data_IF_094476889232
#
_entry.id   IF_094476889232
#
_cell.length_a   1.000
_cell.length_b   1.000
_cell.length_c   1.000
_cell.angle_alpha   90.00
_cell.angle_beta   90.00
_cell.angle_gamma   90.00
#
_symmetry.space_group_name_H-M   'P 1'
#
loop_
_entity.id
_entity.type
_entity.pdbx_description
1 polymer ?
#
# COMPACT_ATOMS: atom_id res chain seq x y z
N UNK A 1 10.34 63.40 5.98
CA UNK A 1 10.10 63.33 4.34
C UNK A 1 9.58 62.03 3.98
N UNK A 2 8.06 61.73 4.10
CA UNK A 2 8.03 60.71 4.25
C UNK A 2 7.38 59.41 2.87
N UNK A 3 7.82 58.28 2.96
CA UNK A 3 6.82 57.17 2.21
C UNK A 3 5.37 56.96 3.10
N UNK A 4 4.67 57.15 3.12
CA UNK A 4 3.73 56.19 3.32
C UNK A 4 2.94 55.69 2.41
N UNK A 5 2.77 54.51 2.26
CA UNK A 5 1.58 53.78 1.82
C UNK A 5 0.89 52.91 2.59
N UNK A 6 -0.28 53.74 2.79
CA UNK A 6 -1.55 52.66 3.49
C UNK A 6 -1.84 52.35 2.33
N UNK A 7 -2.69 51.00 2.20
CA UNK A 7 -3.99 50.73 1.75
C UNK A 7 -4.41 49.73 2.73
N UNK A 8 -5.31 50.43 3.11
CA UNK A 8 -6.61 49.37 4.13
C UNK A 8 -7.18 48.32 2.71
N UNK A 9 -7.26 46.94 3.00
CA UNK A 9 -7.70 46.37 2.56
C UNK A 9 -9.17 45.78 2.99
N UNK A 10 -10.31 45.95 2.68
CA UNK A 10 -10.99 45.41 3.47
C UNK A 10 -11.45 44.29 3.40
N UNK A 11 -12.00 43.84 4.83
CA UNK A 11 -12.25 42.20 5.31
C UNK A 11 -12.72 41.71 4.39
N UNK A 12 -11.80 40.68 3.84
CA UNK A 12 -12.65 40.00 2.36
C UNK A 12 -13.99 38.91 3.24
N UNK A 13 -15.19 38.28 2.84
CA UNK A 13 -16.03 37.33 3.29
C UNK A 13 -15.60 36.54 4.14
N UNK A 14 -15.93 36.68 5.40
CA UNK A 14 -15.45 35.85 6.74
C UNK A 14 -15.16 34.32 5.81
N UNK A 15 -13.95 33.45 6.18
CA UNK A 15 -13.78 32.25 5.67
C UNK A 15 -14.80 31.52 6.65
N UNK A 16 -15.54 30.92 5.86
CA UNK A 16 -15.83 29.85 6.02
C UNK A 16 -15.50 28.48 7.70
N UNK A 17 -16.07 28.88 8.46
CA UNK A 17 -14.78 28.68 10.08
C UNK A 17 -14.94 27.21 9.52
N UNK A 18 -13.54 27.13 8.94
CA UNK A 18 -13.33 26.05 7.54
C UNK A 18 -12.59 24.90 8.11
N UNK A 19 -12.50 23.96 7.42
CA UNK A 19 -11.99 22.66 7.81
C UNK A 19 -10.39 22.66 7.97
N UNK A 20 -9.75 22.35 8.83
CA UNK A 20 -8.44 22.66 9.28
C UNK A 20 -7.35 21.57 9.64
N UNK A 21 -6.54 21.09 9.04
CA UNK A 21 -5.55 20.38 8.90
C UNK A 21 -4.18 20.36 9.81
N UNK A 22 -3.69 20.36 10.70
CA UNK A 22 -2.55 20.68 11.59
C UNK A 22 -1.19 19.39 12.04
N UNK A 23 -0.49 19.55 11.14
CA UNK A 23 0.33 19.04 11.04
C UNK A 23 1.78 19.16 12.72
N UNK A 24 1.88 18.57 13.45
CA UNK A 24 1.92 18.24 14.49
C UNK A 24 3.03 17.65 14.89
N UNK A 25 4.47 17.96 15.43
CA UNK A 25 5.79 16.99 15.40
C UNK A 25 6.33 16.63 16.81
N UNK A 26 6.93 15.56 16.96
CA UNK A 26 7.87 15.30 17.93
C UNK A 26 6.59 14.93 19.19
N UNK A 27 5.89 13.85 18.85
CA UNK A 27 4.78 13.52 19.09
C UNK A 27 4.43 11.40 18.81
N UNK A 28 4.54 10.87 20.06
CA UNK A 28 4.30 9.32 19.36
C UNK A 28 2.98 8.78 20.53
N UNK A 29 2.45 8.56 20.14
CA UNK A 29 1.16 7.89 19.87
C UNK A 29 1.86 6.83 20.82
N UNK A 30 1.04 6.84 22.22
CA UNK A 30 1.14 5.85 23.32
C UNK A 30 -0.32 4.75 23.84
N UNK A 31 -1.07 5.54 23.81
CA UNK A 31 -2.13 5.11 24.07
C UNK A 31 -4.19 5.40 23.12
N UNK A 32 -4.74 4.63 22.84
CA UNK A 32 -5.70 5.03 22.27
C UNK A 32 -6.52 5.87 23.47
N UNK A 33 -7.39 6.58 23.61
CA UNK A 33 -8.25 7.23 24.76
C UNK A 33 -9.63 6.83 24.35
N UNK A 34 -10.21 5.94 25.19
CA UNK A 34 -11.93 5.06 24.97
C UNK A 34 -12.82 5.88 25.92
N UNK A 35 -13.76 6.22 25.52
CA UNK A 35 -15.12 6.49 26.09
C UNK A 35 -16.41 5.52 25.35
N UNK A 36 -16.86 4.84 26.26
CA UNK A 36 -18.09 4.47 26.15
C UNK A 36 -17.99 3.07 24.53
N UNK A 37 -17.16 2.57 24.91
CA UNK A 37 -16.36 1.42 23.78
C UNK A 37 -16.19 2.19 22.70
N UNK A 38 -15.68 3.12 21.84
CA UNK A 38 -15.22 4.14 21.20
C UNK A 38 -13.74 5.23 21.37
N UNK A 39 -13.39 5.33 20.48
CA UNK A 39 -12.23 6.28 20.70
C UNK A 39 -12.58 7.49 20.52
N UNK A 40 -11.98 8.26 21.53
CA UNK A 40 -11.89 9.70 22.10
C UNK A 40 -11.25 10.49 22.08
N UNK A 41 -9.90 10.03 21.86
CA UNK A 41 -8.50 11.04 21.61
C UNK A 41 -7.51 9.59 21.76
N UNK A 42 -6.19 10.14 21.42
CA UNK A 42 -4.95 9.70 21.93
C UNK A 42 -4.07 10.25 22.31
N UNK A 43 -3.55 9.67 23.67
CA UNK A 43 -2.44 10.32 24.22
C UNK A 43 -0.72 10.07 23.42
N UNK A 44 -0.47 11.41 23.59
CA UNK A 44 1.04 11.06 23.06
C UNK A 44 1.78 11.26 23.75
N UNK A 45 3.67 10.82 23.89
CA UNK A 45 4.24 11.34 24.36
C UNK A 45 5.37 11.99 23.97
N UNK A 46 5.76 13.40 24.33
CA UNK A 46 6.47 14.09 23.72
C UNK A 46 7.73 13.87 23.55
N UNK A 47 8.15 14.59 22.15
CA UNK A 47 9.35 13.21 22.09
C UNK A 47 10.40 14.47 22.10
N UNK A 48 11.82 14.68 21.49
CA UNK A 48 12.82 15.56 21.41
C UNK A 48 14.00 14.74 20.36
N UNK A 49 14.67 15.45 19.79
CA UNK A 49 15.80 14.66 18.68
C UNK A 49 16.69 14.13 19.90
N UNK A 50 17.64 13.03 19.29
CA UNK A 50 18.32 12.54 20.67
C UNK A 50 20.23 12.56 19.84
N UNK A 51 20.14 13.61 19.06
CA UNK A 51 21.28 13.95 18.37
C UNK A 51 22.16 12.79 17.37
N UNK A 52 21.18 11.60 17.67
CA UNK A 52 21.87 10.18 16.45
C UNK A 52 20.71 10.55 15.21
N UNK A 53 19.92 11.09 14.64
CA UNK A 53 19.00 11.16 14.00
C UNK A 53 17.61 10.06 14.57
N UNK A 54 17.42 9.79 15.61
CA UNK A 54 16.46 9.76 16.61
C UNK A 54 15.67 10.69 17.25
N UNK A 55 14.92 10.09 17.99
CA UNK A 55 14.31 11.18 19.05
C UNK A 55 13.64 9.71 20.18
N UNK A 56 13.88 10.46 21.19
CA UNK A 56 13.83 10.44 22.68
C UNK A 56 12.83 10.74 23.50
N UNK A 57 11.95 10.21 23.91
CA UNK A 57 10.56 10.60 24.93
C UNK A 57 11.07 11.32 26.32
N UNK A 58 10.79 12.48 26.24
CA UNK A 58 10.59 14.20 27.40
C UNK A 58 9.88 13.54 28.82
N UNK A 59 9.05 12.21 28.98
CA UNK A 59 8.61 12.27 29.84
C UNK A 59 7.42 13.23 30.10
N UNK A 60 7.02 13.86 29.03
CA UNK A 60 5.57 14.55 29.39
C UNK A 60 4.55 14.08 27.98
N UNK A 61 3.49 14.29 28.60
CA UNK A 61 2.06 14.03 27.91
C UNK A 61 1.57 15.18 26.99
N UNK A 62 0.53 14.56 26.01
CA UNK A 62 -0.66 15.84 26.02
C UNK A 62 -1.64 14.40 25.04
N UNK A 63 -2.75 14.82 25.65
CA UNK A 63 -3.89 13.96 25.15
C UNK A 63 -4.70 15.01 24.03
N UNK A 64 -4.40 14.20 22.52
CA UNK A 64 -5.69 15.00 21.51
C UNK A 64 -7.04 14.43 21.75
N UNK A 65 -8.39 14.75 22.01
CA UNK A 65 -9.28 14.44 21.79
C UNK A 65 -9.58 14.29 20.19
N UNK A 66 -10.06 13.04 19.54
CA UNK A 66 -10.25 12.84 18.27
C UNK A 66 -11.45 11.67 18.40
N UNK A 67 -12.82 11.46 17.26
CA UNK A 67 -13.60 10.34 17.34
C UNK A 67 -13.05 9.47 16.39
N UNK A 68 -11.70 9.69 15.26
CA UNK A 68 -11.34 8.44 14.14
C UNK A 68 -9.89 8.74 14.54
N UNK A 69 -8.97 7.92 14.50
CA UNK A 69 -7.71 7.47 14.34
C UNK A 69 -7.59 6.66 13.06
N UNK A 70 -6.61 7.17 11.87
CA UNK A 70 -5.89 6.53 11.12
C UNK A 70 -4.29 6.09 11.44
N UNK A 71 -3.99 5.22 11.37
CA UNK A 71 -2.71 4.96 10.99
C UNK A 71 -2.09 4.71 10.27
N UNK A 72 -1.12 5.63 9.87
CA UNK A 72 -0.63 6.11 8.57
C UNK A 72 1.04 5.74 8.86
N UNK A 73 1.75 4.64 9.22
CA UNK A 73 2.89 4.70 9.92
C UNK A 73 3.63 3.53 8.65
N UNK A 74 3.16 3.53 7.61
CA UNK A 74 3.55 2.18 6.76
C UNK A 74 3.31 1.26 6.55
N UNK A 75 2.97 0.24 5.50
CA UNK A 75 2.79 -1.19 5.21
C UNK A 75 3.77 -2.21 5.50
N UNK A 76 3.61 -3.95 5.83
CA UNK A 76 4.06 -4.32 5.81
C UNK A 76 3.66 -5.57 5.52
N UNK A 77 4.73 -6.33 4.65
CA UNK A 77 4.66 -7.73 3.81
C UNK A 77 3.48 -8.53 4.71
N UNK A 78 3.06 -9.82 4.94
CA UNK A 78 2.53 -10.78 5.41
C UNK A 78 2.77 -12.13 4.71
N UNK A 79 3.49 -13.20 5.73
CA UNK A 79 3.89 -14.41 5.34
C UNK A 79 2.93 -15.21 4.49
N UNK A 80 3.20 -15.69 3.02
CA UNK A 80 2.82 -16.61 2.18
C UNK A 80 3.21 -17.86 2.26
N UNK A 81 2.48 -18.85 2.59
CA UNK A 81 2.50 -20.33 2.79
C UNK A 81 3.61 -20.78 1.87
N UNK A 82 4.94 -21.05 2.20
CA UNK A 82 5.99 -21.78 1.18
C UNK A 82 6.70 -21.45 0.78
N UNK A 83 6.61 -19.87 1.34
CA UNK A 83 7.82 -18.82 0.83
C UNK A 83 8.69 -18.50 2.10
N UNK A 84 9.83 -18.15 2.27
CA UNK A 84 10.77 -17.56 2.86
C UNK A 84 10.35 -16.45 3.41
N UNK A 85 10.15 -16.23 4.48
CA UNK A 85 9.90 -14.37 5.25
C UNK A 85 10.67 -13.76 6.40
N UNK A 86 11.16 -13.07 6.08
CA UNK A 86 11.70 -12.19 7.42
C UNK A 86 10.72 -11.27 8.00
N UNK A 87 10.50 -11.92 9.21
CA UNK A 87 9.56 -11.39 10.20
C UNK A 87 9.60 -10.10 10.28
N UNK A 88 10.91 -9.22 10.92
CA UNK A 88 11.58 -8.54 11.39
C UNK A 88 11.52 -7.06 10.04
N UNK A 89 12.01 -7.42 9.06
CA UNK A 89 11.66 -6.16 7.75
C UNK A 89 10.17 -6.84 7.52
N UNK A 90 9.38 -7.70 7.22
CA UNK A 90 8.11 -8.26 6.61
C UNK A 90 8.19 -8.59 4.99
N UNK A 91 9.58 -8.57 4.60
CA UNK A 91 9.76 -9.40 3.22
C UNK A 91 10.19 -10.57 2.99
N UNK A 92 10.77 -10.64 1.90
CA UNK A 92 11.56 -11.93 1.58
C UNK A 92 12.78 -11.81 1.11
N UNK A 93 13.38 -12.93 2.13
CA UNK A 93 14.85 -12.89 1.76
C UNK A 93 15.44 -13.35 0.61
N UNK A 94 16.52 -12.14 -0.02
CA UNK A 94 16.46 -12.31 -1.07
C UNK A 94 18.16 -12.12 -1.60
N UNK A 95 18.96 -12.25 -2.77
CA UNK A 95 19.78 -12.18 -3.63
C UNK A 95 19.17 -11.26 -4.94
N UNK A 96 19.97 -10.06 -5.04
CA UNK A 96 19.18 -9.58 -6.39
C UNK A 96 18.30 -9.66 -6.66
N UNK A 97 17.46 -10.12 -5.98
CA UNK A 97 15.49 -10.36 -6.32
C UNK A 97 15.99 -12.14 -6.05
N UNK A 98 16.82 -12.74 -6.79
CA UNK A 98 16.39 -14.68 -6.29
C UNK A 98 15.96 -14.88 -4.50
N UNK A 99 14.95 -15.43 -4.40
CA UNK A 99 14.59 -15.91 -2.59
C UNK A 99 15.40 -16.75 -2.76
N UNK A 100 16.03 -16.53 -1.12
CA UNK A 100 17.12 -17.03 -0.39
C UNK A 100 16.47 -17.92 0.13
N UNK A 101 16.82 -19.62 0.74
CA UNK A 101 16.15 -20.74 1.43
C UNK A 101 17.86 -20.83 2.21
N UNK A 102 17.66 -20.94 3.33
CA UNK A 102 19.08 -20.97 3.95
C UNK A 102 20.09 -20.28 3.80
N UNK A 103 20.27 -19.27 3.03
CA UNK A 103 21.32 -18.17 2.97
C UNK A 103 21.23 -18.66 1.55
N UNK A 104 20.89 -19.75 0.72
CA UNK A 104 20.94 -20.21 -0.96
C UNK A 104 20.59 -19.87 -1.86
N UNK A 105 20.11 -19.11 -2.90
CA UNK A 105 19.28 -18.99 -3.99
C UNK A 105 18.16 -20.15 -3.96
N UNK A 106 17.22 -20.13 -3.83
CA UNK A 106 16.24 -21.31 -4.70
C UNK A 106 15.75 -20.98 -6.25
N UNK A 107 16.12 -21.85 -7.02
CA UNK A 107 16.15 -21.99 -8.81
C UNK A 107 14.51 -21.82 -8.88
N UNK A 108 14.30 -20.79 -9.71
CA UNK A 108 12.74 -20.53 -10.34
C UNK A 108 12.14 -19.76 -9.27
N UNK A 109 12.39 -19.41 -7.79
CA UNK A 109 11.69 -18.20 -6.97
C UNK A 109 12.57 -16.87 -7.14
N UNK A 110 11.71 -15.68 -7.43
CA UNK A 110 12.31 -14.27 -7.92
C UNK A 110 11.01 -13.53 -6.84
N UNK A 111 11.77 -12.37 -6.63
CA UNK A 111 10.59 -11.31 -6.10
C UNK A 111 11.49 -10.04 -6.71
N UNK A 112 10.34 -9.20 -6.58
CA UNK A 112 10.63 -7.60 -6.75
C UNK A 112 9.39 -6.26 -6.14
N UNK A 113 9.52 -5.13 -6.01
CA UNK A 113 8.78 -4.62 -5.39
C UNK A 113 8.39 -4.66 -4.27
N UNK A 114 7.43 -4.11 -3.34
CA UNK A 114 7.41 -4.08 -2.08
C UNK A 114 8.15 -5.29 -1.15
N UNK A 115 6.88 -6.47 -1.32
CA UNK A 115 7.90 -7.76 -0.43
C UNK A 115 9.41 -8.02 -0.82
N UNK A 116 10.12 -7.94 -1.59
CA UNK A 116 11.50 -7.69 -1.78
C UNK A 116 12.70 -6.51 -1.28
N UNK A 117 12.15 -5.36 -1.38
CA UNK A 117 12.52 -3.87 -0.89
C UNK A 117 11.97 -3.52 0.30
N UNK A 118 10.79 -3.64 0.98
CA UNK A 118 9.83 -3.03 2.06
C UNK A 118 8.87 -1.88 1.43
N UNK A 119 7.71 -1.68 2.18
CA UNK A 119 6.51 -0.98 1.25
C UNK A 119 7.23 0.72 1.71
N UNK A 120 8.43 1.30 0.49
CA UNK A 120 8.99 2.86 0.59
C UNK A 120 9.11 2.37 -1.07
N UNK A 121 9.22 3.95 -1.14
CA UNK A 121 9.66 4.33 -2.98
C UNK A 121 7.93 4.74 -3.81
N UNK A 122 7.99 5.42 -4.75
CA UNK A 122 6.95 5.15 -5.48
C UNK A 122 6.95 4.52 -6.80
N UNK A 123 5.86 4.63 -7.42
CA UNK A 123 5.18 3.17 -8.36
C UNK A 123 6.81 3.50 -9.69
N UNK A 124 7.24 4.42 -9.63
CA UNK A 124 8.45 4.50 -10.66
C UNK A 124 9.48 3.67 -10.00
N UNK A 125 10.17 3.99 -8.58
CA UNK A 125 10.89 2.84 -7.40
C UNK A 125 11.07 1.60 -7.93
N UNK A 126 9.27 0.92 -8.42
CA UNK A 126 9.46 -0.61 -8.80
C UNK A 126 10.13 -1.01 -9.76
N UNK A 127 10.14 -0.18 -10.70
CA UNK A 127 10.85 -0.44 -12.40
C UNK A 127 12.08 -0.39 -12.18
N UNK A 128 12.50 -0.19 -11.85
CA UNK A 128 14.09 -0.36 -11.34
C UNK A 128 14.36 -1.59 -10.38
N UNK A 129 13.59 -1.63 -9.45
CA UNK A 129 13.72 -2.93 -8.51
C UNK A 129 13.33 -4.18 -9.39
N UNK A 130 12.41 -4.09 -10.43
CA UNK A 130 12.08 -5.79 -11.38
C UNK A 130 13.21 -5.69 -12.48
N UNK A 131 13.22 -4.43 -12.97
CA UNK A 131 14.73 -4.58 -13.75
C UNK A 131 15.98 -5.49 -13.93
N UNK A 132 15.79 -5.15 -12.24
CA UNK A 132 17.35 -6.16 -11.55
C UNK A 132 16.99 -7.56 -10.78
N UNK A 133 15.65 -7.83 -11.25
CA UNK A 133 14.74 -9.07 -10.70
C UNK A 133 15.22 -9.85 -12.06
N UNK A 134 14.36 -9.32 -13.35
CA UNK A 134 14.55 -9.33 -14.30
C UNK A 134 16.09 -10.16 -15.49
N UNK A 135 16.68 -9.41 -14.73
CA UNK A 135 18.16 -9.21 -15.43
C UNK A 135 18.91 -10.79 -14.43
N UNK A 136 18.40 -11.23 -13.28
CA UNK A 136 18.85 -12.22 -12.36
C UNK A 136 18.12 -13.60 -13.05
N UNK A 137 17.09 -13.09 -12.91
CA UNK A 137 16.33 -14.23 -14.34
C UNK A 137 16.30 -14.73 -15.38
N UNK A 138 16.50 -13.85 -16.07
CA UNK A 138 17.31 -14.06 -17.56
C UNK A 138 18.79 -14.45 -17.85
N UNK A 139 19.73 -14.20 -16.52
CA UNK A 139 20.70 -14.65 -16.07
C UNK A 139 20.65 -16.64 -15.81
N UNK A 140 19.76 -16.77 -15.05
CA UNK A 140 19.75 -18.41 -14.85
C UNK A 140 18.60 -18.91 -15.74
N UNK A 141 17.93 -18.28 -17.09
CA UNK A 141 17.10 -19.07 -17.76
C UNK A 141 17.51 -19.93 -18.86
N UNK A 142 19.12 -20.30 -19.26
CA UNK A 142 19.09 -21.65 -19.15
C UNK A 142 19.12 -22.76 -18.31
N UNK A 143 19.25 -22.27 -16.87
CA UNK A 143 19.09 -23.48 -15.97
C UNK A 143 17.95 -24.02 -15.81
N UNK A 144 16.96 -22.99 -16.46
CA UNK A 144 15.17 -22.86 -16.01
C UNK A 144 14.84 -23.97 -16.86
N UNK A 145 15.28 -23.62 -18.39
CA UNK A 145 14.52 -24.28 -19.56
C UNK A 145 15.20 -25.38 -19.47
N UNK A 146 16.07 -26.44 -18.71
CA UNK A 146 16.23 -27.39 -18.53
C UNK A 146 14.91 -27.90 -17.77
N UNK A 147 13.84 -27.65 -16.94
CA UNK A 147 12.75 -28.35 -16.11
C UNK A 147 11.69 -28.59 -17.37
N UNK A 148 10.77 -29.77 -17.64
CA UNK A 148 9.59 -29.68 -18.69
C UNK A 148 9.17 -28.24 -17.68
N UNK A 149 8.20 -27.68 -18.54
CA UNK A 149 7.42 -27.03 -18.24
C UNK A 149 6.22 -27.70 -17.39
N UNK A 150 5.24 -27.38 -16.73
CA UNK A 150 4.57 -28.30 -15.85
C UNK A 150 2.94 -27.38 -17.08
N UNK A 151 1.85 -28.58 -16.67
CA UNK A 151 0.75 -28.60 -18.05
C UNK A 151 -0.03 -26.73 -17.74
N UNK A 152 -1.02 -26.67 -18.62
CA UNK A 152 -1.34 -25.19 -18.94
C UNK A 152 -2.29 -24.78 -17.08
N UNK A 153 -1.59 -23.94 -16.86
CA UNK A 153 -1.61 -23.55 -15.21
C UNK A 153 -2.89 -23.50 -15.22
N UNK A 154 -3.83 -22.68 -16.01
CA UNK A 154 -5.38 -22.79 -16.02
C UNK A 154 -6.00 -24.03 -15.98
N UNK A 155 -5.75 -24.70 -16.27
CA UNK A 155 -5.97 -26.16 -16.81
C UNK A 155 -6.08 -26.89 -14.88
N UNK A 156 -4.85 -26.39 -14.58
CA UNK A 156 -4.28 -27.11 -13.39
C UNK A 156 -4.94 -26.20 -11.68
N UNK A 157 -5.63 -24.89 -12.22
CA UNK A 157 -6.16 -24.16 -11.37
C UNK A 157 -7.76 -24.86 -11.46
N UNK A 158 -8.31 -24.83 -12.42
CA UNK A 158 -9.27 -25.16 -12.49
C UNK A 158 -9.49 -26.56 -12.06
N UNK A 159 -9.13 -27.61 -12.27
CA UNK A 159 -9.09 -28.96 -11.32
C UNK A 159 -8.80 -28.88 -10.06
N UNK A 160 -8.28 -28.20 -9.71
CA UNK A 160 -8.15 -27.47 -8.14
C UNK A 160 -9.54 -27.09 -7.68
N UNK A 161 -10.81 -26.82 -8.90
CA UNK A 161 -11.81 -26.25 -8.16
C UNK A 161 -12.14 -24.51 -8.40
N UNK A 162 -11.10 -24.01 -8.64
CA UNK A 162 -10.74 -22.59 -8.98
C UNK A 162 -11.64 -22.23 -10.09
N UNK A 163 -11.61 -21.32 -10.40
CA UNK A 163 -11.64 -20.24 -11.24
C UNK A 163 -11.43 -18.54 -11.55
N UNK A 164 -10.42 -18.97 -12.68
CA UNK A 164 -9.52 -17.86 -12.22
C UNK A 164 -10.56 -16.57 -13.36
N UNK A 165 -10.22 -15.60 -13.03
CA UNK A 165 -10.32 -14.33 -13.92
C UNK A 165 -9.58 -14.03 -14.67
N UNK A 166 -10.00 -14.41 -15.97
CA UNK A 166 -8.81 -14.01 -17.01
C UNK A 166 -8.98 -12.61 -17.43
N UNK A 167 -7.88 -12.06 -18.99
CA UNK A 167 -8.00 -11.26 -19.02
C UNK A 167 -9.28 -10.36 -19.49
N UNK A 168 -10.42 -10.86 -20.26
CA UNK A 168 -11.55 -10.32 -20.53
C UNK A 168 -12.22 -10.60 -19.61
N UNK A 169 -12.33 -11.41 -18.64
CA UNK A 169 -13.24 -10.87 -17.37
C UNK A 169 -13.13 -9.73 -16.63
N UNK A 170 -11.85 -9.47 -16.64
CA UNK A 170 -11.24 -8.13 -15.72
C UNK A 170 -11.69 -7.15 -17.09
N UNK A 171 -11.65 -7.02 -18.07
CA UNK A 171 -11.81 -6.12 -19.33
C UNK A 171 -13.62 -5.44 -19.19
N UNK A 172 -14.61 -7.01 -18.81
CA UNK A 172 -15.80 -6.57 -18.27
C UNK A 172 -16.19 -6.08 -17.14
N UNK A 173 -15.26 -6.40 -16.66
CA UNK A 173 -15.17 -5.55 -15.00
C UNK A 173 -14.91 -3.92 -15.04
N UNK A 174 -14.20 -3.79 -15.97
CA UNK A 174 -13.79 -2.60 -15.91
C UNK A 174 -15.12 -1.77 -16.87
N UNK A 175 -15.55 -1.97 -17.99
CA UNK A 175 -16.61 -1.97 -18.21
C UNK A 175 -17.56 -1.65 -17.55
N UNK A 176 -18.31 -2.74 -16.53
CA UNK A 176 -19.19 -2.51 -15.58
C UNK A 176 -18.97 -1.49 -14.97
N UNK A 177 -18.06 -0.98 -13.63
CA UNK A 177 -17.64 0.21 -13.49
C UNK A 177 -17.69 1.28 -14.10
N UNK A 178 -17.03 1.53 -15.01
CA UNK A 178 -17.74 2.58 -16.01
C UNK A 178 -18.94 2.82 -16.39
N UNK A 179 -19.61 1.86 -16.68
CA UNK A 179 -21.30 2.01 -17.21
C UNK A 179 -21.84 2.56 -15.64
N UNK A 180 -21.78 2.06 -14.30
CA UNK A 180 -22.38 2.24 -13.29
C UNK A 180 -21.86 3.55 -12.71
N UNK A 181 -20.86 4.58 -13.07
CA UNK A 181 -20.51 5.38 -13.49
C UNK A 181 -21.13 6.46 -13.87
N UNK A 182 -21.25 5.82 -15.25
CA UNK A 182 -22.13 6.92 -16.32
C UNK A 182 -23.46 6.99 -15.69
N UNK A 183 -23.65 6.02 -15.42
CA UNK A 183 -25.28 5.87 -14.77
C UNK A 183 -25.92 7.21 -14.04
N UNK A 184 -24.67 7.63 -13.01
CA UNK A 184 -24.41 7.90 -11.94
C UNK A 184 -23.64 9.74 -12.23
N UNK A 185 -23.92 9.52 -13.13
CA UNK A 185 -23.27 11.43 -13.65
C UNK A 185 -21.49 10.99 -13.36
N UNK A 186 -21.02 10.27 -12.98
CA UNK A 186 -19.37 10.72 -12.36
C UNK A 186 -18.35 9.58 -13.54
N UNK A 187 -16.69 9.56 -12.93
CA UNK A 187 -16.46 8.58 -13.70
C UNK A 187 -16.19 7.23 -12.97
N UNK A 188 -15.72 6.23 -13.33
CA UNK A 188 -15.65 5.09 -12.60
C UNK A 188 -16.06 4.78 -11.88
N UNK A 189 -16.87 3.73 -11.19
CA UNK A 189 -16.98 3.87 -9.76
C UNK A 189 -17.00 2.39 -9.54
N UNK A 190 -16.54 1.93 -8.53
CA UNK A 190 -15.88 0.16 -8.49
C UNK A 190 -17.26 -0.36 -7.33
N UNK A 191 -16.71 -1.41 -8.02
CA UNK A 191 -17.68 -2.53 -7.57
C UNK A 191 -17.27 -3.03 -6.42
N UNK A 192 -18.14 -2.89 -5.08
CA UNK A 192 -17.42 -2.63 -3.76
C UNK A 192 -17.39 -3.95 -3.49
N UNK A 193 -17.59 -5.23 -3.97
CA UNK A 193 -18.06 -6.79 -3.32
C UNK A 193 -17.48 -7.85 -4.39
N UNK A 194 -16.76 -8.92 -3.61
CA UNK A 194 -16.38 -9.90 -4.35
C UNK A 194 -17.70 -10.73 -5.31
N UNK A 195 -18.69 -10.56 -5.28
CA UNK A 195 -19.70 -11.34 -5.60
C UNK A 195 -19.85 -10.21 -6.69
N UNK A 196 -20.01 -8.86 -6.99
CA UNK A 196 -20.77 -7.98 -8.06
C UNK A 196 -18.73 -8.24 -8.77
N UNK A 197 -18.38 -8.31 -8.39
CA UNK A 197 -16.79 -8.23 -9.46
C UNK A 197 -17.02 -9.95 -9.88
N UNK A 198 -17.07 -10.68 -9.70
CA UNK A 198 -17.81 -12.11 -10.12
C UNK A 198 -18.64 -12.45 -10.72
N UNK A 199 -19.19 -11.57 -10.64
CA UNK A 199 -20.78 -11.09 -11.92
C UNK A 199 -20.35 -10.53 -12.94
N UNK A 200 -19.87 -10.00 -13.10
CA UNK A 200 -19.22 -8.76 -13.97
C UNK A 200 -18.10 -9.58 -14.63
N UNK A 201 -17.35 -9.91 -14.17
CA UNK A 201 -15.80 -10.93 -14.92
C UNK A 201 -16.57 -12.01 -15.52
N UNK A 202 -18.45 -12.24 -15.23
CA UNK A 202 -18.67 -13.40 -15.99
C UNK A 202 -19.87 -13.02 -17.39
N UNK A 203 -19.60 -11.41 -17.02
CA UNK A 203 -20.71 -10.83 -18.70
C UNK A 203 -19.88 -10.99 -19.71
N UNK A 204 -19.57 -11.90 -20.42
CA UNK A 204 -18.54 -11.75 -21.75
C UNK A 204 -19.51 -11.31 -23.02
N UNK A 205 -20.92 -11.38 -22.95
CA UNK A 205 -22.23 -10.80 -23.84
C UNK A 205 -22.83 -9.86 -23.53
N UNK A 206 -22.36 -8.52 -23.54
CA UNK A 206 -22.93 -7.52 -23.51
C UNK A 206 -22.21 -6.47 -24.52
#
# INVERSE_FOLDING_TARGET
MPGEVGAGGAPGPAADAGRRIRLRFFLRPVELLERGGRVAGVRFARTAPDGAGGVRDTGRYEDIEAQLVLRAVGYRGVELPGLPFDPVHGTVPHAAGRVLRGGVPSPGEYVAGWIKRGPTGVIGSNRSCAKETVASLLADAAALTRRTAAGDPLAVLREWGLRPVEWTGWLSIERAEAELGRSLGRGPVKIPDWAGLLAAARDENR
#
